data_IF_970900106895
#
_entry.id   IF_970900106895
#
_cell.length_a   1.000
_cell.length_b   1.000
_cell.length_c   1.000
_cell.angle_alpha   90.00
_cell.angle_beta   90.00
_cell.angle_gamma   90.00
#
_symmetry.space_group_name_H-M   'P 1'
#
loop_
_entity.id
_entity.type
_entity.pdbx_description
1 polymer ?
#
# COMPACT_ATOMS: atom_id res chain seq x y z
N UNK A 1 50.45 11.70 15.74
CA UNK A 1 49.06 11.68 16.63
C UNK A 1 48.33 12.73 16.64
N UNK A 2 47.58 13.32 16.03
CA UNK A 2 46.37 14.37 16.03
C UNK A 2 45.50 14.40 14.92
N UNK A 3 44.37 14.17 15.65
CA UNK A 3 43.36 13.49 14.74
C UNK A 3 42.96 13.83 13.53
N UNK A 4 42.24 13.64 12.57
CA UNK A 4 41.58 14.27 11.37
C UNK A 4 39.66 13.80 11.60
N UNK A 5 39.25 14.88 12.42
CA UNK A 5 38.07 14.59 12.21
C UNK A 5 37.28 14.90 10.73
N UNK A 6 37.12 14.07 10.01
CA UNK A 6 36.49 14.26 9.08
C UNK A 6 35.24 14.61 9.22
N UNK A 7 34.97 15.95 8.88
CA UNK A 7 34.22 16.86 8.36
C UNK A 7 33.47 16.29 7.57
N UNK A 8 32.46 16.13 8.13
CA UNK A 8 30.62 16.04 7.75
C UNK A 8 30.11 17.20 6.94
N UNK A 9 30.74 16.85 5.58
CA UNK A 9 30.72 18.27 4.50
C UNK A 9 28.99 18.07 4.73
N UNK A 10 28.19 19.08 4.87
CA UNK A 10 26.80 19.17 4.68
C UNK A 10 26.54 19.08 3.43
N UNK A 11 25.57 18.05 3.66
CA UNK A 11 24.56 17.50 2.43
C UNK A 11 24.15 18.85 2.05
N UNK A 12 23.70 19.22 0.44
CA UNK A 12 23.02 20.37 -0.04
C UNK A 12 21.35 19.58 0.51
N UNK A 13 20.68 20.26 -0.07
CA UNK A 13 19.08 20.35 0.64
C UNK A 13 18.85 19.15 -0.35
N UNK A 14 18.75 19.47 -2.09
CA UNK A 14 18.75 18.31 -2.80
C UNK A 14 19.13 17.07 -2.42
N UNK A 15 20.32 16.66 -2.10
CA UNK A 15 20.87 15.64 -1.52
C UNK A 15 19.93 14.61 -0.39
N UNK A 16 19.68 15.72 0.25
CA UNK A 16 18.99 15.24 1.75
C UNK A 16 17.77 14.84 1.26
N UNK A 17 16.94 15.81 0.40
CA UNK A 17 15.23 15.10 0.13
C UNK A 17 15.40 13.71 -0.57
N UNK A 18 16.58 13.91 -1.87
CA UNK A 18 16.81 12.42 -2.43
C UNK A 18 17.06 11.13 -1.52
N UNK A 19 17.67 11.57 -0.76
CA UNK A 19 17.73 10.33 0.36
C UNK A 19 16.83 10.33 0.91
N UNK A 20 15.83 10.76 1.83
CA UNK A 20 14.53 10.73 2.05
C UNK A 20 13.79 9.67 0.82
N UNK A 21 13.49 10.47 -0.86
CA UNK A 21 12.62 9.76 -1.25
C UNK A 21 12.92 8.45 -1.42
N UNK A 22 14.25 8.51 -1.58
CA UNK A 22 15.11 6.71 -1.83
C UNK A 22 13.91 6.36 -0.73
N UNK A 23 14.64 6.52 0.38
CA UNK A 23 13.41 5.33 1.57
C UNK A 23 12.23 5.52 1.68
N UNK A 24 11.47 6.52 1.18
CA UNK A 24 10.21 6.59 1.12
C UNK A 24 9.76 5.54 -0.35
N UNK A 25 10.19 5.63 -1.35
CA UNK A 25 10.31 4.26 -2.29
C UNK A 25 10.29 3.02 -2.07
N UNK A 26 11.24 2.95 -1.31
CA UNK A 26 11.61 1.83 -0.34
C UNK A 26 10.73 1.20 0.44
N UNK A 27 10.01 1.82 1.01
CA UNK A 27 8.57 1.40 2.00
C UNK A 27 7.15 1.67 1.13
N UNK A 28 7.20 2.33 -0.08
CA UNK A 28 6.20 1.93 -0.91
C UNK A 28 6.33 0.55 -1.25
N UNK A 29 7.83 0.04 -2.12
CA UNK A 29 7.82 -1.52 -2.53
C UNK A 29 7.08 -1.84 -1.62
N UNK A 30 7.53 -2.34 -0.31
CA UNK A 30 7.01 -3.01 0.41
C UNK A 30 5.70 -2.47 1.13
N UNK A 31 5.19 -1.97 0.69
CA UNK A 31 3.72 -1.64 1.00
C UNK A 31 3.22 -2.48 -0.30
N UNK A 32 3.81 -2.48 -1.61
CA UNK A 32 2.64 -3.25 -2.16
C UNK A 32 2.80 -4.80 -2.34
N UNK A 33 3.92 -4.85 -1.79
CA UNK A 33 4.10 -6.44 -1.45
C UNK A 33 3.45 -6.78 -0.47
N UNK A 34 2.91 -6.01 0.77
CA UNK A 34 1.89 -6.27 1.83
C UNK A 34 0.94 -6.37 0.62
N UNK A 35 -0.12 -5.17 0.18
CA UNK A 35 -0.85 -5.28 -0.75
C UNK A 35 -1.40 -6.65 -1.50
N UNK A 36 -0.27 -7.08 -2.17
CA UNK A 36 -0.22 -8.84 -2.98
C UNK A 36 0.03 -9.71 -1.92
N UNK A 37 0.30 -9.95 -0.52
CA UNK A 37 0.00 -10.66 0.33
C UNK A 37 -1.49 -10.64 0.55
N UNK A 38 -2.08 -9.46 0.92
CA UNK A 38 -3.14 -9.33 1.28
C UNK A 38 -4.70 -9.98 0.46
N UNK A 39 -4.05 -9.65 -0.82
CA UNK A 39 -5.18 -10.26 -1.64
C UNK A 39 -4.84 -11.87 -1.68
N UNK A 40 -4.21 -12.14 -1.06
CA UNK A 40 -4.10 -13.78 -1.62
C UNK A 40 -4.31 -14.39 -0.49
N UNK A 41 -4.56 -13.73 1.44
CA UNK A 41 -5.04 -14.01 1.93
C UNK A 41 -6.78 -13.93 1.72
N UNK A 42 -7.48 -12.95 1.04
CA UNK A 42 -8.58 -12.54 0.37
C UNK A 42 -9.34 -13.53 -0.56
N UNK A 43 -8.53 -13.99 -1.54
CA UNK A 43 -8.83 -14.68 -2.48
C UNK A 43 -9.00 -16.30 -1.60
N UNK A 44 -8.15 -16.08 -0.81
CA UNK A 44 -8.25 -18.58 -0.04
C UNK A 44 -9.48 -17.79 0.76
N UNK A 45 -9.66 -16.47 1.46
CA UNK A 45 -10.75 -16.07 2.37
C UNK A 45 -12.43 -16.60 1.14
N UNK A 46 -12.14 -15.86 0.24
CA UNK A 46 -13.58 -16.31 -0.80
C UNK A 46 -13.65 -17.67 -0.91
N UNK A 47 -12.75 -18.46 -1.05
CA UNK A 47 -12.81 -20.38 -1.76
C UNK A 47 -13.03 -20.73 -0.56
N UNK A 48 -12.73 -20.36 0.84
CA UNK A 48 -13.01 -21.39 1.93
C UNK A 48 -14.27 -21.14 2.65
N UNK A 49 -14.87 -19.76 2.58
CA UNK A 49 -16.02 -19.31 2.42
C UNK A 49 -17.11 -19.88 1.16
N UNK A 50 -16.75 -20.35 0.16
CA UNK A 50 -17.39 -20.88 -0.64
C UNK A 50 -17.77 -22.43 -0.49
N UNK A 51 -16.50 -22.95 0.19
CA UNK A 51 -16.56 -24.24 0.82
C UNK A 51 -17.69 -24.55 2.01
N UNK A 52 -17.33 -23.56 2.61
CA UNK A 52 -17.93 -23.93 3.97
C UNK A 52 -19.75 -23.22 4.07
N UNK A 53 -20.05 -22.27 3.02
CA UNK A 53 -21.87 -22.48 2.57
C UNK A 53 -22.38 -23.23 1.62
N UNK A 54 -21.44 -24.73 0.88
CA UNK A 54 -21.62 -25.28 0.36
C UNK A 54 -23.35 -26.00 0.68
N UNK A 55 -24.11 -25.89 -0.39
CA UNK A 55 -25.38 -26.45 0.45
C UNK A 55 -25.28 -28.27 0.47
N UNK A 56 -25.68 -28.76 1.52
CA UNK A 56 -25.72 -29.93 1.80
C UNK A 56 -26.97 -30.55 0.79
N UNK A 57 -26.94 -32.00 0.09
CA UNK A 57 -27.91 -32.48 -0.72
C UNK A 57 -28.47 -33.39 0.67
N UNK A 58 -29.82 -32.40 0.92
CA UNK A 58 -30.64 -32.71 2.15
C UNK A 58 -31.51 -34.52 1.34
N UNK A 59 -30.45 -35.56 1.97
CA UNK A 59 -30.54 -36.90 1.61
C UNK A 59 -32.53 -37.47 2.71
N UNK A 60 -32.99 -36.86 3.22
CA UNK A 60 -34.08 -36.80 3.81
C UNK A 60 -35.57 -36.43 3.15
N UNK A 61 -35.40 -35.82 2.29
CA UNK A 61 -36.27 -35.47 1.62
C UNK A 61 -36.58 -37.11 0.36
N UNK A 62 -37.52 -37.33 0.66
CA UNK A 62 -38.06 -38.90 -0.24
C UNK A 62 -37.54 -38.30 -1.64
N UNK A 63 -37.87 -37.37 -2.55
CA UNK A 63 -37.89 -37.68 -4.01
C UNK A 63 -36.24 -37.72 -4.44
N UNK A 64 -35.50 -36.94 -3.51
CA UNK A 64 -34.35 -36.62 -3.67
C UNK A 64 -33.69 -37.89 -3.18
N UNK A 65 -33.52 -38.88 -2.10
CA UNK A 65 -33.19 -40.11 -1.80
C UNK A 65 -33.50 -40.99 -2.82
N UNK A 66 -35.18 -40.99 -3.46
CA UNK A 66 -35.31 -41.65 -4.59
C UNK A 66 -34.64 -41.65 -6.27
N UNK A 67 -34.28 -40.26 -6.11
CA UNK A 67 -33.65 -40.21 -7.41
C UNK A 67 -32.19 -40.69 -7.15
N UNK A 68 -31.53 -39.90 -6.55
CA UNK A 68 -30.26 -40.43 -5.74
C UNK A 68 -30.21 -42.56 -6.04
N UNK A 69 -31.19 -43.06 -5.36
CA UNK A 69 -31.19 -44.87 -5.52
C UNK A 69 -31.38 -44.98 -6.86
N UNK A 70 -32.30 -44.32 -7.88
CA UNK A 70 -31.97 -45.11 -8.95
C UNK A 70 -31.31 -44.71 -10.12
N UNK A 71 -30.50 -43.77 -9.82
CA UNK A 71 -29.33 -43.30 -10.28
C UNK A 71 -27.69 -43.57 -10.19
N UNK A 72 -27.45 -44.45 -9.07
CA UNK A 72 -26.51 -44.80 -8.40
C UNK A 72 -25.77 -45.04 -9.13
N UNK A 73 -24.74 -44.46 -10.12
CA UNK A 73 -23.39 -44.54 -10.33
C UNK A 73 -22.10 -44.10 -9.70
N UNK A 74 -21.40 -44.71 -10.24
CA UNK A 74 -19.84 -44.48 -9.72
C UNK A 74 -19.54 -43.10 -9.86
N UNK A 75 -20.02 -42.61 -10.91
CA UNK A 75 -20.06 -41.20 -10.57
C UNK A 75 -21.10 -40.19 -9.90
N UNK A 76 -22.61 -40.80 -9.67
CA UNK A 76 -23.05 -40.27 -8.36
C UNK A 76 -22.52 -40.58 -7.32
N UNK A 77 -21.90 -41.71 -6.95
CA UNK A 77 -21.16 -41.93 -5.78
C UNK A 77 -20.02 -40.42 -5.68
N UNK A 78 -19.10 -40.53 -6.66
CA UNK A 78 -18.29 -39.29 -6.33
C UNK A 78 -18.94 -38.17 -6.36
N UNK A 79 -19.93 -37.64 -6.87
CA UNK A 79 -20.34 -36.21 -6.94
C UNK A 79 -21.16 -36.02 -5.41
N UNK A 80 -21.71 -37.10 -4.87
CA UNK A 80 -22.46 -37.31 -3.22
C UNK A 80 -21.22 -37.01 -2.75
N UNK A 81 -20.28 -37.90 -2.48
CA UNK A 81 -19.20 -37.89 -1.86
C UNK A 81 -18.43 -36.24 -1.93
N UNK A 82 -18.07 -35.50 -3.17
CA UNK A 82 -17.83 -34.16 -3.59
C UNK A 82 -18.87 -32.91 -2.57
N UNK A 83 -20.15 -33.23 -2.25
CA UNK A 83 -20.81 -32.66 -2.10
C UNK A 83 -21.50 -32.35 -0.50
N UNK A 84 -20.71 -33.63 0.03
CA UNK A 84 -20.85 -33.95 1.53
C UNK A 84 -19.83 -33.44 2.47
N UNK A 85 -20.26 -32.73 3.21
CA UNK A 85 -19.68 -31.90 3.79
C UNK A 85 -19.71 -32.51 5.11
N UNK A 86 -18.18 -33.23 5.42
CA UNK A 86 -17.80 -33.88 6.36
C UNK A 86 -17.71 -32.71 7.90
N UNK A 87 -18.43 -32.71 8.47
CA UNK A 87 -18.06 -32.24 10.20
C UNK A 87 -16.38 -31.68 10.08
N UNK A 88 -16.10 -33.01 10.01
CA UNK A 88 -14.36 -32.07 10.30
C UNK A 88 -13.52 -31.56 8.97
N UNK A 89 -14.52 -31.37 7.87
CA UNK A 89 -14.29 -30.41 7.14
C UNK A 89 -14.84 -29.39 7.60
N UNK A 90 -16.07 -29.11 8.32
CA UNK A 90 -16.41 -27.72 7.96
C UNK A 90 -15.45 -27.35 9.58
N UNK A 91 -15.17 -28.02 10.06
CA UNK A 91 -13.82 -27.18 11.07
C UNK A 91 -12.66 -27.39 10.71
N UNK A 92 -11.95 -27.89 9.37
CA UNK A 92 -10.95 -27.30 9.13
C UNK A 92 -11.20 -26.36 8.04
N UNK A 93 -12.51 -25.95 7.31
CA UNK A 93 -12.52 -24.79 6.98
C UNK A 93 -12.79 -23.65 7.76
N UNK A 94 -13.31 -23.37 8.98
CA UNK A 94 -13.61 -22.65 9.80
C UNK A 94 -12.22 -22.38 10.17
N UNK A 95 -11.04 -23.30 10.80
CA UNK A 95 -9.90 -22.95 10.92
C UNK A 95 -9.24 -22.22 9.52
N UNK A 96 -9.37 -22.31 8.58
CA UNK A 96 -8.87 -21.64 7.32
C UNK A 96 -9.32 -20.60 7.38
N UNK A 97 -10.76 -19.95 7.15
CA UNK A 97 -11.16 -18.85 7.21
C UNK A 97 -10.37 -17.90 8.51
N UNK A 98 -10.74 -18.11 9.67
CA UNK A 98 -9.64 -17.70 10.83
C UNK A 98 -8.59 -17.18 10.69
N UNK A 99 -7.53 -18.13 10.07
CA UNK A 99 -6.08 -17.92 9.70
C UNK A 99 -6.00 -16.80 8.60
N UNK A 100 -6.71 -17.04 7.60
CA UNK A 100 -6.95 -15.91 6.54
C UNK A 100 -7.19 -14.51 7.68
N UNK A 101 -8.28 -14.63 7.91
CA UNK A 101 -8.45 -13.59 8.67
C UNK A 101 -7.70 -12.75 9.85
N UNK A 102 -6.46 -13.70 10.48
CA UNK A 102 -5.68 -13.90 11.24
C UNK A 102 -4.35 -13.08 10.25
N UNK A 103 -3.98 -13.77 8.75
CA UNK A 103 -2.98 -13.00 8.36
C UNK A 103 -3.54 -11.54 7.31
N UNK A 104 -4.47 -11.39 7.19
CA UNK A 104 -5.02 -9.98 6.55
C UNK A 104 -5.11 -9.08 7.90
N UNK A 105 -4.94 -9.34 8.46
CA UNK A 105 -5.08 -8.27 10.14
C UNK A 105 -3.40 -8.08 10.58
N UNK A 106 -2.85 -9.16 10.44
CA UNK A 106 -1.58 -8.93 10.56
C UNK A 106 -1.03 -8.20 8.99
N UNK A 107 -1.01 -8.26 7.93
CA UNK A 107 -0.84 -7.44 6.75
C UNK A 107 -1.25 -5.85 7.44
N UNK A 108 -2.65 -5.82 7.09
CA UNK A 108 -2.96 -4.37 7.93
C UNK A 108 -1.99 -3.56 9.31
N UNK A 109 -1.75 -4.37 10.16
CA UNK A 109 -0.47 -3.79 11.05
C UNK A 109 0.71 -3.44 10.74
N UNK A 110 1.09 -4.45 9.11
CA UNK A 110 2.87 -4.36 9.34
C UNK A 110 2.89 -2.74 7.87
N UNK A 111 1.00 -2.97 7.33
CA UNK A 111 1.08 -1.55 6.46
C UNK A 111 0.79 -0.51 7.01
N UNK A 112 0.22 -0.57 7.98
CA UNK A 112 -0.22 0.56 9.22
C UNK A 112 1.15 1.42 9.72
N UNK A 113 1.92 0.52 10.02
CA UNK A 113 3.51 1.14 10.64
C UNK A 113 4.24 1.41 9.64
N UNK A 114 4.55 0.81 8.30
CA UNK A 114 5.00 1.19 6.90
C UNK A 114 4.28 2.59 6.47
N UNK A 115 3.11 2.97 6.41
CA UNK A 115 2.20 4.53 6.06
C UNK A 115 2.52 5.16 7.65
N UNK A 116 2.58 4.60 7.99
CA UNK A 116 3.23 5.82 9.37
C UNK A 116 4.36 6.25 9.68
N UNK A 117 5.44 5.40 9.02
CA UNK A 117 7.11 5.42 8.72
C UNK A 117 7.16 6.11 7.52
N UNK A 118 5.84 6.29 6.51
CA UNK A 118 6.17 6.75 4.84
C UNK A 118 5.53 8.17 4.74
N UNK A 119 4.81 8.38 5.99
CA UNK A 119 4.17 10.00 6.74
C UNK A 119 5.49 10.80 7.48
N UNK A 120 5.68 10.25 8.69
CA UNK A 120 7.24 10.62 8.52
C UNK A 120 7.89 11.11 7.70
N UNK A 121 8.35 10.17 6.75
CA UNK A 121 9.28 10.85 5.57
C UNK A 121 9.06 11.68 4.79
N UNK A 122 7.68 11.31 3.93
CA UNK A 122 7.00 12.97 3.52
C UNK A 122 6.62 13.91 3.96
N UNK A 123 6.79 13.99 5.62
CA UNK A 123 6.65 15.16 6.24
C UNK A 123 8.10 15.87 7.41
N UNK A 124 8.80 15.14 6.42
CA UNK A 124 10.47 15.47 6.61
C UNK A 124 10.88 15.90 5.39
N UNK A 125 10.55 15.56 4.67
CA UNK A 125 10.94 16.03 3.34
C UNK A 125 10.90 17.69 3.05
N UNK A 126 9.59 17.54 3.20
CA UNK A 126 8.26 19.06 3.30
C UNK A 126 9.49 20.24 4.12
N UNK A 127 9.55 19.52 5.43
CA UNK A 127 10.00 20.84 6.28
C UNK A 127 11.68 21.01 5.72
N UNK A 128 12.17 20.26 5.82
CA UNK A 128 13.54 20.29 4.62
C UNK A 128 13.57 21.37 3.83
N UNK A 129 12.57 21.53 2.69
CA UNK A 129 12.04 22.26 2.29
C UNK A 129 11.70 23.65 2.08
N UNK A 130 10.92 23.52 2.55
CA UNK A 130 10.85 24.77 3.84
C UNK A 130 11.20 25.73 4.78
N UNK A 131 12.83 24.45 5.40
CA UNK A 131 13.65 25.40 6.17
C UNK A 131 14.86 25.82 4.79
N UNK A 132 14.97 25.55 3.74
CA UNK A 132 15.75 26.02 3.10
C UNK A 132 15.25 27.39 2.15
N UNK A 133 14.35 27.43 2.06
CA UNK A 133 13.14 28.60 1.30
C UNK A 133 13.45 29.63 2.45
N UNK A 134 13.00 29.33 3.39
CA UNK A 134 13.24 30.58 4.58
C UNK A 134 14.83 30.93 4.77
N UNK A 135 15.74 30.01 4.82
CA UNK A 135 17.38 30.20 4.84
C UNK A 135 17.77 31.58 3.90
N UNK A 136 16.94 31.37 2.37
CA UNK A 136 17.80 32.01 1.12
C UNK A 136 16.79 33.31 1.23
N UNK A 137 15.70 33.43 1.70
CA UNK A 137 14.68 34.78 2.03
C UNK A 137 15.89 35.90 2.84
N UNK A 138 16.28 34.90 4.13
CA UNK A 138 17.39 35.56 5.08
C UNK A 138 18.39 36.47 4.45
N UNK A 139 19.40 35.28 4.16
CA UNK A 139 20.44 35.86 2.82
C UNK A 139 20.45 36.72 2.12
N UNK A 140 19.14 36.83 1.41
CA UNK A 140 18.58 37.70 0.25
C UNK A 140 18.10 39.58 1.13
N UNK A 141 17.63 39.07 2.32
CA UNK A 141 17.41 39.95 3.12
C UNK A 141 19.20 40.98 3.76
N UNK A 142 19.87 40.23 4.04
CA UNK A 142 21.18 40.43 4.50
C UNK A 142 22.08 41.29 3.30
N UNK A 143 21.85 40.78 1.94
CA UNK A 143 22.47 41.47 0.72
C UNK A 143 22.12 42.61 0.54
N UNK A 144 20.67 43.02 0.86
CA UNK A 144 20.32 44.35 0.44
C UNK A 144 20.24 45.70 0.52
N UNK A 145 21.83 45.95 1.74
CA UNK A 145 21.45 47.19 1.76
C UNK A 145 23.30 47.88 1.19
N UNK A 146 23.12 47.80 0.13
CA UNK A 146 23.47 49.18 -0.42
C UNK A 146 23.48 49.61 -1.99
N UNK A 147 22.28 50.99 -1.76
CA UNK A 147 21.51 51.10 -3.07
C UNK A 147 22.04 52.42 -3.96
N UNK A 148 23.63 51.48 -4.55
CA UNK A 148 24.63 52.01 -6.24
C UNK A 148 25.10 51.18 -6.44
N UNK A 149 24.61 50.18 -7.17
CA UNK A 149 25.35 50.13 -8.93
C UNK A 149 24.53 49.16 -9.76
N UNK A 150 23.52 49.82 -10.67
CA UNK A 150 23.15 48.49 -11.76
C UNK A 150 24.06 48.10 -12.35
N UNK A 151 24.04 46.70 -12.23
CA UNK A 151 24.48 46.03 -13.35
C UNK A 151 24.05 44.16 -13.19
N UNK A 152 22.77 43.90 -13.18
CA UNK A 152 22.19 42.84 -13.19
C UNK A 152 23.20 41.47 -14.00
N UNK A 153 24.59 41.52 -13.28
CA UNK A 153 25.09 39.88 -13.57
C UNK A 153 24.39 38.90 -12.84
N UNK A 154 23.66 37.84 -13.23
CA UNK A 154 23.06 36.83 -12.39
C UNK A 154 24.47 35.79 -12.72
N UNK A 155 25.41 35.41 -11.23
CA UNK A 155 25.84 34.50 -10.93
C UNK A 155 25.79 32.90 -11.89
N UNK A 156 26.13 32.49 -12.65
CA UNK A 156 25.80 31.29 -12.98
C UNK A 156 25.80 30.55 -12.06
N UNK A 157 26.32 30.33 -10.78
CA UNK A 157 25.65 29.72 -9.75
C UNK A 157 24.97 29.25 -9.18
N UNK A 158 23.99 30.85 -9.64
CA UNK A 158 22.52 31.19 -8.85
C UNK A 158 20.87 30.42 -9.83
N UNK A 159 21.33 30.37 -11.16
CA UNK A 159 20.64 29.48 -12.08
C UNK A 159 20.71 28.24 -11.53
N UNK A 160 21.77 26.86 -11.29
CA UNK A 160 22.26 26.03 -10.62
C UNK A 160 21.24 25.80 -9.27
N UNK A 161 21.18 26.52 -8.47
CA UNK A 161 20.58 26.63 -7.06
C UNK A 161 19.21 26.51 -7.33
N UNK A 162 18.31 27.40 -8.25
CA UNK A 162 17.54 27.20 -8.01
C UNK A 162 16.46 26.36 -8.89
N UNK A 163 17.10 25.53 -10.07
CA UNK A 163 16.89 24.02 -10.76
C UNK A 163 17.24 23.03 -9.57
N UNK A 164 18.36 23.39 -8.76
CA UNK A 164 17.91 22.25 -6.99
C UNK A 164 17.08 21.87 -6.21
N UNK A 165 16.55 23.57 -6.25
CA UNK A 165 15.16 23.80 -5.46
C UNK A 165 14.09 23.51 -5.74
N UNK A 166 13.75 23.82 -7.07
CA UNK A 166 12.51 23.45 -7.67
C UNK A 166 12.25 21.48 -7.43
N UNK A 167 13.54 21.15 -8.23
CA UNK A 167 13.76 19.70 -8.16
C UNK A 167 13.70 18.99 -6.44
N UNK A 168 13.68 19.89 -5.63
CA UNK A 168 13.50 18.98 -3.90
C UNK A 168 12.05 19.74 -4.06
N UNK A 169 11.34 20.26 -4.22
CA UNK A 169 10.09 20.94 -3.78
C UNK A 169 9.11 20.19 -4.30
N UNK A 170 9.48 19.46 -5.79
CA UNK A 170 9.07 18.49 -6.56
C UNK A 170 8.65 17.02 -6.37
N UNK A 171 9.96 16.09 -5.25
CA UNK A 171 10.22 15.42 -4.72
C UNK A 171 9.85 15.26 -3.67
N UNK A 172 9.40 16.23 -2.71
CA UNK A 172 8.38 16.21 -1.21
C UNK A 172 6.93 16.57 -1.69
N UNK A 173 6.47 17.18 -2.55
CA UNK A 173 5.20 17.32 -3.34
C UNK A 173 4.72 15.91 -4.06
N UNK A 174 5.76 15.07 -4.46
CA UNK A 174 5.69 13.98 -4.98
C UNK A 174 5.11 13.05 -3.74
N UNK A 175 6.03 12.99 -2.73
CA UNK A 175 5.89 12.07 -1.56
C UNK A 175 4.61 12.35 -0.77
N UNK A 176 4.31 13.15 -0.56
CA UNK A 176 2.95 14.16 0.08
C UNK A 176 1.84 13.58 -1.04
N UNK A 177 2.07 13.31 -2.45
CA UNK A 177 0.71 13.02 -3.00
C UNK A 177 0.47 10.97 -3.15
N UNK A 178 1.98 10.72 -2.88
CA UNK A 178 1.97 9.29 -2.89
C UNK A 178 1.27 8.86 -1.44
N UNK A 179 1.92 9.56 -0.66
CA UNK A 179 1.69 9.51 0.80
C UNK A 179 -0.16 9.19 1.04
N UNK A 180 -0.75 10.02 0.57
CA UNK A 180 -2.41 10.60 -0.03
C UNK A 180 -3.08 9.22 -0.65
N UNK A 181 -2.76 8.61 -1.37
CA UNK A 181 -3.28 7.85 -2.39
C UNK A 181 -2.79 6.53 -1.68
N UNK A 182 -1.78 6.34 -0.95
CA UNK A 182 -1.58 4.89 -0.25
C UNK A 182 -2.34 4.92 0.58
N UNK A 183 -2.54 5.89 1.79
CA UNK A 183 -3.39 6.14 2.93
C UNK A 183 -5.01 6.08 2.86
N UNK A 184 -5.74 6.29 1.56
CA UNK A 184 -6.82 5.95 0.72
C UNK A 184 -6.90 4.65 0.64
N UNK A 185 -5.96 3.69 0.21
CA UNK A 185 -5.65 2.56 -0.37
C UNK A 185 -5.82 1.81 0.79
N UNK A 186 -5.26 2.30 1.73
CA UNK A 186 -4.85 1.32 3.13
C UNK A 186 -6.55 1.40 3.91
N UNK A 187 -7.13 2.89 4.10
CA UNK A 187 -8.29 2.59 4.53
C UNK A 187 -9.64 1.86 3.87
N UNK A 188 -9.57 1.93 2.44
CA UNK A 188 -10.33 0.77 1.55
C UNK A 188 -9.81 -0.28 2.04
N UNK A 189 -9.07 -0.91 2.32
CA UNK A 189 -8.24 -2.37 2.55
C UNK A 189 -8.95 -2.71 4.03
N UNK A 190 -8.72 -1.84 5.13
CA UNK A 190 -8.96 -2.04 6.47
C UNK A 190 -10.55 -2.41 6.29
N UNK A 191 -11.19 -1.21 5.61
CA UNK A 191 -12.55 -1.51 5.54
C UNK A 191 -13.06 -2.80 4.92
N UNK A 192 -12.94 -3.15 4.26
CA UNK A 192 -12.43 -4.51 3.56
C UNK A 192 -12.72 -5.41 4.46
N UNK A 193 -11.60 -5.48 5.20
CA UNK A 193 -11.04 -6.94 6.29
C UNK A 193 -11.82 -6.08 7.48
N UNK A 194 -12.35 -5.61 7.84
CA UNK A 194 -13.44 -5.65 8.94
C UNK A 194 -14.69 -5.83 8.65
N UNK A 195 -15.05 -5.29 7.05
CA UNK A 195 -16.72 -6.40 6.36
C UNK A 195 -16.58 -7.75 6.51
N UNK A 196 -15.38 -8.89 6.59
CA UNK A 196 -15.64 -9.86 6.43
C UNK A 196 -16.27 -11.02 7.35
N UNK A 197 -17.01 -11.48 7.27
CA UNK A 197 -17.61 -12.86 8.15
C UNK A 197 -17.92 -13.70 7.56
N UNK A 198 -18.61 -14.66 8.43
CA UNK A 198 -18.76 -15.80 8.34
C UNK A 198 -20.47 -15.46 7.17
N UNK A 199 -20.70 -14.14 6.89
CA UNK A 199 -22.33 -13.78 6.24
C UNK A 199 -21.71 -13.15 5.20
N UNK A 200 -20.90 -12.37 4.87
CA UNK A 200 -20.69 -11.92 4.12
C UNK A 200 -20.87 -11.95 2.53
N UNK A 201 -22.13 -11.28 1.91
CA UNK A 201 -22.29 -12.12 0.48
C UNK A 201 -21.03 -12.39 -0.58
N UNK A 202 -21.87 -13.41 -1.40
CA UNK A 202 -20.65 -13.53 -2.27
C UNK A 202 -20.31 -12.34 -3.34
N UNK A 203 -21.37 -11.78 -4.09
CA UNK A 203 -21.78 -10.34 -4.23
C UNK A 203 -20.32 -9.40 -3.49
N UNK A 204 -20.67 -9.07 -2.49
CA UNK A 204 -20.07 -8.25 -1.34
C UNK A 204 -18.61 -8.52 -1.55
N UNK A 205 -18.20 -9.91 -1.47
CA UNK A 205 -16.45 -10.66 -1.41
C UNK A 205 -16.23 -10.51 -2.89
N UNK A 206 -16.67 -11.07 -3.82
CA UNK A 206 -16.36 -10.05 -5.52
C UNK A 206 -16.04 -8.97 -5.39
N UNK A 207 -16.79 -7.76 -4.68
CA UNK A 207 -16.64 -6.23 -5.18
C UNK A 207 -15.35 -6.29 -4.40
N UNK A 208 -14.92 -6.51 -3.13
CA UNK A 208 -14.27 -6.56 -2.31
C UNK A 208 -12.81 -6.99 -2.95
N UNK A 209 -12.77 -8.25 -3.52
CA UNK A 209 -11.68 -8.77 -4.26
C UNK A 209 -11.35 -7.82 -5.52
N UNK A 210 -12.28 -7.13 -6.01
CA UNK A 210 -12.34 -6.10 -7.55
C UNK A 210 -11.48 -5.05 -6.93
N UNK A 211 -12.06 -4.13 -5.77
CA UNK A 211 -11.90 -3.31 -5.13
C UNK A 211 -10.06 -3.22 -4.85
N UNK A 212 -9.69 -4.31 -4.00
CA UNK A 212 -8.19 -4.58 -3.89
C UNK A 212 -7.40 -5.17 -4.66
N UNK A 213 -7.98 -5.80 -5.89
CA UNK A 213 -7.11 -5.27 -7.07
C UNK A 213 -6.89 -4.16 -7.91
N UNK A 214 -7.91 -3.40 -8.12
CA UNK A 214 -7.85 -2.59 -9.27
C UNK A 214 -7.47 -1.30 -8.05
N UNK A 215 -7.36 -0.73 -6.96
CA UNK A 215 -6.78 -0.01 -5.99
C UNK A 215 -7.32 1.32 -6.46
N UNK A 216 -8.71 1.86 -6.59
CA UNK A 216 -8.80 2.98 -6.97
C UNK A 216 -8.66 4.00 -6.62
N UNK A 217 -7.79 4.30 -5.50
CA UNK A 217 -7.23 5.41 -4.97
C UNK A 217 -5.72 5.99 -5.19
N UNK A 218 -5.16 4.66 -5.71
CA UNK A 218 -3.71 4.65 -6.57
C UNK A 218 -3.62 5.17 -7.73
N UNK A 219 -2.90 6.26 -8.57
CA UNK A 219 -2.41 6.73 -9.58
C UNK A 219 -1.44 5.88 -10.50
N UNK A 220 -1.73 5.19 -11.24
CA UNK A 220 -0.51 4.22 -11.48
C UNK A 220 0.41 5.30 -12.57
N UNK A 221 -0.24 6.30 -13.07
CA UNK A 221 0.66 7.68 -13.82
C UNK A 221 1.80 8.31 -12.84
N UNK A 222 1.00 8.75 -11.41
CA UNK A 222 1.92 9.01 -10.21
C UNK A 222 2.92 8.08 -9.98
N UNK A 223 2.63 6.96 -9.49
CA UNK A 223 3.77 6.17 -9.11
C UNK A 223 4.72 5.73 -10.22
N UNK A 224 4.37 5.72 -11.73
CA UNK A 224 5.17 5.34 -12.63
C UNK A 224 6.44 6.06 -12.75
N UNK A 225 5.75 7.67 -12.38
CA UNK A 225 6.57 8.62 -12.87
C UNK A 225 7.40 9.02 -11.07
N UNK A 226 7.18 8.87 -10.22
CA UNK A 226 7.98 8.76 -9.35
C UNK A 226 9.36 6.86 -9.34
N UNK A 227 8.61 6.21 -9.97
CA UNK A 227 10.28 5.29 -9.88
C UNK A 227 10.37 5.66 -11.25
N UNK A 228 10.57 6.35 -12.05
CA UNK A 228 11.39 7.13 -12.82
C UNK A 228 12.33 8.49 -12.58
N UNK A 229 11.70 8.29 -11.02
CA UNK A 229 12.64 9.78 -10.98
C UNK A 229 13.48 9.20 -9.33
N UNK A 230 13.58 7.71 -9.12
CA UNK A 230 14.68 7.33 -8.39
C UNK A 230 16.03 7.73 -9.01
N UNK A 231 17.84 7.57 -8.27
CA UNK A 231 18.64 7.62 -8.29
C UNK A 231 19.09 6.44 -9.36
#
# INVERSE_FOLDING_TARGET
MGNKELDKIPLTTESRVLSIFTEFMSRTAKLDDLVDAGKRFLMRFDQELGYFRRPQINKDLIAVSEIIKCNMTERMKSYLDATCTHSHQNVQNLSQLHNCMLGLQDILKKAKALLDESGCLAENAYKVVTEADQNVLGVIQEHVVDPLENQTIFPEDQVDTFDAEEKSASYASMMMVIYNMLKLDYTMQEKIVQSLSLTTSLSELETYCQMWNLRPYVDDDVMRHAWKSMP
#
